data_IF_281540551129
#
_entry.id   IF_281540551129
#
_cell.length_a   1.000
_cell.length_b   1.000
_cell.length_c   1.000
_cell.angle_alpha   90.00
_cell.angle_beta   90.00
_cell.angle_gamma   90.00
#
_symmetry.space_group_name_H-M   'P 1'
#
loop_
_entity.id
_entity.type
_entity.pdbx_description
1 polymer ?
#
# COMPACT_ATOMS: atom_id res chain seq x y z
N UNK A 1 -10.96 3.12 -12.05
CA UNK A 1 -10.34 2.28 -10.73
C UNK A 1 -8.40 3.20 -10.96
N UNK A 2 -8.31 3.44 -10.45
CA UNK A 2 -6.48 3.68 -10.25
C UNK A 2 -5.96 4.13 -9.09
N UNK A 3 -4.78 3.28 -8.69
CA UNK A 3 -3.83 3.48 -7.81
C UNK A 3 -3.22 4.68 -7.63
N UNK A 4 -3.20 5.77 -6.81
CA UNK A 4 -2.44 6.56 -6.60
C UNK A 4 -1.00 6.31 -7.00
N UNK A 5 -0.32 6.80 -6.61
CA UNK A 5 1.70 6.73 -6.74
C UNK A 5 2.17 6.73 -5.06
N UNK A 6 1.13 7.57 -4.30
CA UNK A 6 1.78 7.59 -3.49
C UNK A 6 1.63 5.72 -2.64
N UNK A 7 0.50 5.29 -2.81
CA UNK A 7 0.56 3.77 -2.34
C UNK A 7 1.25 3.11 -3.36
N UNK A 8 1.39 3.04 -4.62
CA UNK A 8 2.93 2.42 -5.32
C UNK A 8 3.78 2.39 -4.49
N UNK A 9 4.30 3.84 -4.38
CA UNK A 9 5.45 4.14 -3.95
C UNK A 9 5.96 3.65 -2.19
N UNK A 10 4.62 3.64 -1.33
CA UNK A 10 4.88 3.33 -0.38
C UNK A 10 5.37 1.75 -0.25
N UNK A 11 4.37 0.58 -1.50
CA UNK A 11 4.68 -0.83 -1.99
C UNK A 11 5.89 -0.74 -2.24
N UNK A 12 6.45 -0.18 -2.85
CA UNK A 12 8.14 -0.32 -3.69
C UNK A 12 9.48 -0.14 -2.40
N UNK A 13 9.02 0.98 -1.45
CA UNK A 13 9.83 1.40 -0.33
C UNK A 13 9.72 0.36 0.47
N UNK A 14 8.58 -0.14 1.18
CA UNK A 14 8.69 -1.26 1.81
C UNK A 14 9.12 -2.47 1.15
N UNK A 15 8.96 -2.78 0.02
CA UNK A 15 9.64 -3.77 -0.45
C UNK A 15 11.26 -3.80 -0.29
N UNK A 16 11.72 -2.68 -0.67
CA UNK A 16 12.77 -2.46 -0.40
C UNK A 16 13.29 -2.72 0.73
N UNK A 17 12.47 -1.90 1.70
CA UNK A 17 13.22 -2.09 3.28
C UNK A 17 13.09 -3.83 3.49
N UNK A 18 12.44 -4.70 3.22
CA UNK A 18 12.26 -5.98 3.48
C UNK A 18 13.75 -6.59 2.83
N UNK A 19 14.27 -6.67 1.72
CA UNK A 19 15.17 -6.97 1.26
C UNK A 19 16.26 -6.06 1.84
N UNK A 20 16.46 -4.85 2.29
CA UNK A 20 17.75 -4.71 2.33
C UNK A 20 18.00 -4.39 3.88
N UNK A 21 16.83 -4.67 4.99
CA UNK A 21 16.92 -4.62 6.12
C UNK A 21 18.17 -5.01 6.72
N UNK A 22 18.36 -6.37 6.57
CA UNK A 22 19.31 -7.41 7.00
C UNK A 22 19.15 -7.04 8.50
N UNK A 23 17.91 -7.06 9.14
CA UNK A 23 17.58 -6.41 11.04
C UNK A 23 18.19 -5.23 11.12
N UNK A 24 18.57 -4.25 10.47
CA UNK A 24 19.07 -2.91 10.76
C UNK A 24 17.90 -1.96 10.06
N UNK A 25 18.49 -0.67 10.52
CA UNK A 25 17.10 0.44 10.07
C UNK A 25 17.68 0.94 9.06
N UNK A 26 16.83 1.04 7.89
CA UNK A 26 17.19 1.37 6.26
C UNK A 26 16.63 3.25 6.45
N UNK A 27 17.64 3.58 6.05
CA UNK A 27 17.44 5.56 5.89
C UNK A 27 16.27 5.39 4.38
N UNK A 28 15.75 6.96 4.62
CA UNK A 28 14.90 6.81 3.74
C UNK A 28 15.56 7.22 2.33
N UNK A 29 16.70 8.10 2.48
CA UNK A 29 17.75 8.53 1.44
C UNK A 29 18.54 7.32 0.92
N UNK A 30 18.99 6.09 1.44
CA UNK A 30 19.08 4.70 0.93
C UNK A 30 18.08 4.24 -0.24
N UNK A 31 16.43 4.38 0.18
CA UNK A 31 15.56 3.83 -0.74
C UNK A 31 15.11 4.92 -1.82
N UNK A 32 15.70 6.31 -1.39
CA UNK A 32 15.34 6.80 -1.88
C UNK A 32 16.20 6.88 -3.39
N UNK A 33 17.27 6.76 -3.48
CA UNK A 33 18.67 6.49 -4.43
C UNK A 33 18.63 5.12 -5.16
N UNK A 34 17.99 4.20 -4.13
CA UNK A 34 17.85 3.28 -4.59
C UNK A 34 16.48 2.53 -5.50
N UNK A 35 15.51 3.19 -5.55
CA UNK A 35 13.94 2.93 -5.94
C UNK A 35 13.67 4.41 -6.98
N UNK A 36 14.87 5.28 -7.07
CA UNK A 36 14.49 6.49 -7.79
C UNK A 36 13.49 7.50 -7.29
N UNK A 37 12.77 7.44 -6.07
CA UNK A 37 11.72 8.02 -5.39
C UNK A 37 11.96 9.38 -4.78
N UNK A 38 11.90 10.22 -4.85
CA UNK A 38 11.90 11.76 -4.10
C UNK A 38 12.37 11.88 -2.45
N UNK A 39 13.29 11.93 -1.64
CA UNK A 39 13.46 11.49 -0.57
C UNK A 39 12.03 12.41 0.35
N UNK A 40 11.76 13.66 -0.42
CA UNK A 40 10.53 14.73 0.66
C UNK A 40 9.41 14.08 0.29
N UNK A 41 9.19 13.61 -0.61
CA UNK A 41 8.23 12.21 -1.25
C UNK A 41 7.60 11.47 0.08
N UNK A 42 8.94 10.48 0.01
CA UNK A 42 9.02 9.16 1.07
C UNK A 42 8.86 10.15 2.03
N UNK A 43 9.32 11.05 2.59
CA UNK A 43 9.62 11.51 4.20
C UNK A 43 7.71 11.70 4.47
N UNK A 44 7.06 12.31 3.42
CA UNK A 44 5.16 12.25 3.73
C UNK A 44 4.81 10.72 3.84
N UNK A 45 5.31 9.95 2.98
CA UNK A 45 4.60 8.35 2.92
C UNK A 45 5.40 7.56 4.52
N UNK A 46 6.51 8.07 4.33
CA UNK A 46 6.72 7.24 5.84
C UNK A 46 5.91 7.72 6.96
N UNK A 47 5.49 8.98 7.05
CA UNK A 47 5.18 9.83 8.21
C UNK A 47 4.03 8.96 8.51
N UNK A 48 3.02 8.91 7.02
CA UNK A 48 1.48 7.99 7.55
C UNK A 48 2.03 6.34 7.92
N UNK A 49 2.96 6.00 7.09
CA UNK A 49 3.01 4.26 7.48
C UNK A 49 3.63 4.30 9.09
N UNK A 50 4.54 5.10 9.53
CA UNK A 50 4.81 5.47 11.16
C UNK A 50 3.50 5.47 11.95
N UNK A 51 2.52 6.29 11.58
CA UNK A 51 1.65 6.95 12.57
C UNK A 51 0.70 5.87 12.19
N UNK A 52 0.62 4.85 11.74
CA UNK A 52 -0.38 3.42 11.14
C UNK A 52 -0.09 2.55 12.08
N UNK A 53 1.42 2.53 12.51
CA UNK A 53 2.16 1.63 13.05
C UNK A 53 2.83 0.23 11.81
N UNK A 54 2.98 0.35 10.62
CA UNK A 54 3.65 -0.07 9.40
C UNK A 54 5.21 -0.63 9.91
N UNK A 55 6.21 1.05 10.37
CA UNK A 55 6.93 0.99 10.11
C UNK A 55 7.10 2.18 11.68
N UNK A 56 9.02 1.56 12.37
CA UNK A 56 9.05 2.76 13.22
C UNK A 56 10.46 3.38 12.87
N UNK A 57 10.22 4.47 13.72
CA UNK A 57 11.95 5.11 13.19
C UNK A 57 12.93 4.74 14.43
N UNK A 58 14.23 4.34 14.22
CA UNK A 58 15.01 4.05 14.71
C UNK A 58 16.45 5.70 14.88
N UNK A 59 16.89 6.41 15.81
CA UNK A 59 17.40 7.45 15.33
C UNK A 59 18.91 7.18 15.74
N UNK A 60 19.63 8.09 15.17
CA UNK A 60 21.14 7.82 15.31
C UNK A 60 22.08 7.76 13.60
N UNK A 61 23.16 7.72 13.66
CA UNK A 61 24.02 7.46 12.66
C UNK A 61 23.59 6.53 11.40
N UNK A 62 23.56 5.20 12.45
CA UNK A 62 22.72 4.36 11.38
C UNK A 62 21.20 4.08 11.39
N UNK A 63 20.59 5.01 12.05
CA UNK A 63 19.20 5.08 11.90
C UNK A 63 18.24 5.48 10.65
N UNK A 64 17.15 5.44 11.03
CA UNK A 64 16.30 5.02 9.68
C UNK A 64 14.74 4.59 9.88
N UNK A 65 14.60 4.00 9.46
CA UNK A 65 13.52 2.63 9.67
C UNK A 65 13.25 1.23 10.08
N UNK A 66 12.26 0.40 10.71
CA UNK A 66 12.86 -0.53 10.81
C UNK A 66 10.96 -1.29 10.58
N UNK A 67 10.71 -2.28 9.87
CA UNK A 67 9.18 -2.70 9.88
C UNK A 67 8.86 -3.15 11.21
N UNK A 68 7.62 -2.77 11.75
CA UNK A 68 7.08 -3.45 12.79
C UNK A 68 6.42 -4.82 13.08
N UNK A 69 5.77 -5.15 11.59
CA UNK A 69 5.50 -6.28 11.30
C UNK A 69 6.87 -6.96 10.27
N UNK A 70 7.14 -8.44 10.33
CA UNK A 70 7.71 -8.89 9.39
C UNK A 70 6.98 -9.19 8.04
N UNK A 71 7.28 -8.85 7.01
CA UNK A 71 6.88 -9.00 5.49
C UNK A 71 6.17 -10.21 5.11
N UNK A 72 6.25 -11.25 6.11
CA UNK A 72 5.24 -12.87 5.91
C UNK A 72 4.28 -12.13 6.81
N UNK A 73 4.02 -11.28 7.57
CA UNK A 73 2.90 -11.10 8.42
C UNK A 73 2.21 -10.02 7.62
N UNK A 74 2.99 -8.63 6.76
CA UNK A 74 2.37 -7.27 6.97
C UNK A 74 1.56 -7.69 5.18
N UNK A 75 -0.08 -7.29 5.43
CA UNK A 75 -0.73 -8.05 3.94
C UNK A 75 -0.43 -6.38 3.08
N UNK A 76 -0.78 -6.22 2.11
CA UNK A 76 -1.05 -5.02 0.94
C UNK A 76 -2.18 -4.26 1.33
N UNK A 77 -3.32 -4.72 1.95
CA UNK A 77 -4.15 -3.93 2.22
C UNK A 77 -3.97 -3.34 3.23
N UNK A 78 -2.92 -3.39 3.83
CA UNK A 78 -2.79 -2.49 5.51
C UNK A 78 -1.64 -1.41 5.08
N UNK A 79 -1.05 -1.60 4.21
CA UNK A 79 -0.41 -0.51 3.12
C UNK A 79 -1.16 0.56 2.10
N UNK A 80 -2.33 0.05 1.86
CA UNK A 80 -3.52 0.76 1.11
C UNK A 80 -4.12 1.46 2.05
N UNK A 81 -4.60 0.88 3.21
CA UNK A 81 -5.50 1.83 4.03
C UNK A 81 -4.83 2.94 4.80
N UNK A 82 -3.57 2.24 5.15
CA UNK A 82 -2.40 3.55 5.42
C UNK A 82 -2.19 4.91 4.77
N UNK A 83 -2.58 4.84 4.00
CA UNK A 83 -2.00 5.68 2.47
C UNK A 83 -3.48 6.50 2.21
N UNK A 84 -4.80 6.02 3.04
CA UNK A 84 -5.83 6.14 2.41
C UNK A 84 -6.85 6.01 0.94
N UNK A 85 -5.50 4.83 0.78
CA UNK A 85 -6.09 4.16 -0.63
C UNK A 85 -7.23 3.55 -0.77
N UNK A 86 -8.34 4.44 -1.08
CA UNK A 86 -9.51 3.12 -1.24
C UNK A 86 -9.81 2.53 -2.85
N UNK A 87 -10.08 1.61 -3.10
CA UNK A 87 -9.97 0.87 -4.33
C UNK A 87 -11.48 0.67 -4.45
N UNK A 88 -12.32 1.35 -5.41
CA UNK A 88 -13.63 1.09 -5.70
C UNK A 88 -13.13 1.11 -7.70
N UNK A 89 -13.80 0.52 -8.32
CA UNK A 89 -14.42 0.72 -9.60
C UNK A 89 -15.53 1.47 -9.97
N UNK A 90 -16.44 1.60 -9.25
CA UNK A 90 -17.37 3.19 -9.40
C UNK A 90 -17.83 3.67 -8.52
N UNK A 91 -17.86 4.91 -8.41
CA UNK A 91 -18.30 5.62 -6.66
C UNK A 91 -19.72 5.63 -6.30
N UNK A 92 -20.12 4.88 -6.71
CA UNK A 92 -21.74 4.20 -5.96
C UNK A 92 -21.49 3.82 -4.44
N UNK A 93 -21.96 4.17 -3.66
CA UNK A 93 -21.72 4.08 -2.32
C UNK A 93 -22.48 2.63 -1.66
N UNK A 94 -21.91 1.21 -1.30
CA UNK A 94 -22.48 -0.24 -0.72
C UNK A 94 -23.60 -0.01 -0.82
N UNK A 95 -24.40 1.31 0.55
CA UNK A 95 -25.33 1.30 1.26
C UNK A 95 -26.10 2.25 0.43
N UNK A 96 -25.95 3.06 -0.77
CA UNK A 96 -27.31 4.06 -1.21
C UNK A 96 -28.12 2.73 -1.96
N UNK A 97 -28.96 3.56 -1.40
CA UNK A 97 -30.57 2.98 -1.89
C UNK A 97 -30.80 3.62 -3.15
N UNK A 98 -29.69 4.57 -3.77
CA UNK A 98 -30.02 5.68 -4.86
C UNK A 98 -28.63 5.18 -5.62
N UNK A 99 -28.93 5.34 -7.05
CA UNK A 99 -27.98 4.77 -8.37
C UNK A 99 -26.46 5.73 -7.89
N UNK A 100 -25.89 5.84 -9.16
CA UNK A 100 -24.93 6.64 -8.66
C UNK A 100 -25.22 8.02 -10.41
N UNK A 101 -26.46 7.93 -10.54
CA UNK A 101 -27.15 8.70 -11.52
C UNK A 101 -28.13 9.33 -10.81
N UNK A 102 -28.10 9.30 -9.66
CA UNK A 102 -29.17 10.28 -8.94
C UNK A 102 -30.88 9.16 -9.03
N UNK A 103 -31.02 8.35 -9.59
CA UNK A 103 -32.29 7.58 -9.91
C UNK A 103 -32.13 6.86 -8.49
N UNK A 104 -33.77 7.00 -8.66
CA UNK A 104 -34.02 5.79 -7.47
C UNK A 104 -33.65 4.17 -6.95
N UNK A 105 -33.23 3.83 -8.04
CA UNK A 105 -32.64 2.28 -8.14
C UNK A 105 -31.51 2.53 -8.43
N UNK A 106 -30.58 1.30 -8.04
CA UNK A 106 -29.84 0.78 -8.40
C UNK A 106 -29.47 0.48 -10.11
N UNK A 107 -28.00 0.51 -10.85
CA UNK A 107 -28.10 0.23 -11.65
C UNK A 107 -28.10 -1.21 -12.44
N UNK A 108 -28.44 -1.83 -13.41
CA UNK A 108 -28.54 -2.50 -13.56
C UNK A 108 -27.25 -3.85 -13.26
N UNK A 109 -25.32 -3.13 -13.33
CA UNK A 109 -24.64 -3.42 -13.46
C UNK A 109 -24.37 -3.16 -12.08
N UNK A 110 -24.84 -2.98 -10.88
CA UNK A 110 -24.36 -2.53 -10.06
C UNK A 110 -23.38 -3.79 -8.94
N UNK A 111 -24.44 -4.91 -9.32
CA UNK A 111 -23.77 -6.09 -8.56
C UNK A 111 -22.36 -6.59 -9.26
N UNK A 112 -22.38 -6.55 -10.86
CA UNK A 112 -21.28 -6.76 -11.23
C UNK A 112 -19.88 -6.16 -10.60
N UNK A 113 -20.21 -5.07 -10.52
CA UNK A 113 -19.11 -3.68 -9.95
C UNK A 113 -18.63 -3.71 -8.59
N UNK A 114 -19.67 -4.46 -7.98
CA UNK A 114 -19.38 -4.72 -6.29
C UNK A 114 -18.83 -5.87 -6.28
N UNK A 115 -19.16 -6.54 -7.21
CA UNK A 115 -18.40 -7.90 -7.10
C UNK A 115 -16.80 -8.12 -7.23
N UNK A 116 -16.59 -7.16 -8.46
CA UNK A 116 -15.09 -6.84 -8.74
C UNK A 116 -14.51 -5.99 -7.94
N UNK A 117 -15.24 -5.21 -7.01
CA UNK A 117 -14.54 -4.61 -6.01
C UNK A 117 -14.54 -5.43 -4.68
N UNK A 118 -15.03 -6.16 -4.69
CA UNK A 118 -14.87 -7.08 -3.58
C UNK A 118 -13.80 -7.86 -3.54
N UNK A 119 -13.64 -8.70 -5.09
CA UNK A 119 -12.49 -9.42 -5.47
C UNK A 119 -11.13 -8.70 -5.40
N UNK A 120 -11.25 -7.61 -6.33
CA UNK A 120 -10.39 -6.42 -5.70
C UNK A 120 -9.49 -6.35 -4.57
N UNK A 121 -10.54 -6.13 -3.63
CA UNK A 121 -10.09 -5.90 -2.32
C UNK A 121 -9.74 -7.26 -1.13
N UNK A 122 -10.52 -8.77 -1.72
CA UNK A 122 -9.66 -9.91 -1.18
C UNK A 122 -8.57 -10.23 -1.71
N UNK A 123 -8.27 -9.21 -2.73
CA UNK A 123 -6.81 -9.94 -3.62
C UNK A 123 -5.90 -9.33 -2.83
N UNK A 124 -6.28 -7.91 -2.38
CA UNK A 124 -5.22 -7.34 -1.41
C UNK A 124 -4.92 -8.08 -0.13
N UNK A 125 -6.02 -7.84 0.21
CA UNK A 125 -5.82 -8.81 1.72
C UNK A 125 -5.26 -10.51 2.07
N UNK A 126 -5.48 -11.31 0.51
CA UNK A 126 -4.58 -11.83 0.75
C UNK A 126 -2.89 -12.03 0.20
N UNK A 127 -2.83 -11.48 -0.20
CA UNK A 127 -1.35 -10.64 -0.44
C UNK A 127 -0.40 -10.19 0.60
N UNK A 128 0.39 -11.21 0.92
CA UNK A 128 1.52 -9.94 2.24
C UNK A 128 2.36 -9.93 1.45
N UNK A 129 3.52 -8.79 2.13
CA UNK A 129 5.04 -7.71 1.47
C UNK A 129 5.63 -9.42 0.74
N UNK A 130 5.79 -10.31 1.55
CA UNK A 130 6.54 -11.35 1.36
C UNK A 130 6.40 -12.29 0.03
N UNK A 131 5.39 -11.87 -1.06
CA UNK A 131 4.68 -12.13 -1.72
C UNK A 131 5.66 -11.80 -3.52
N UNK A 132 5.73 -10.46 -2.67
CA UNK A 132 6.18 -9.71 -3.63
C UNK A 132 8.02 -10.03 -4.17
N UNK A 133 8.39 -10.51 -2.89
CA UNK A 133 10.02 -10.98 -2.83
C UNK A 133 10.25 -12.26 -2.99
N UNK A 134 9.22 -12.67 -3.72
CA UNK A 134 9.70 -13.97 -4.51
C UNK A 134 9.91 -14.13 -5.99
N UNK A 135 9.24 -12.88 -6.12
CA UNK A 135 10.20 -12.98 -7.92
C UNK A 135 11.00 -11.54 -8.01
N UNK A 136 11.84 -11.54 -7.12
CA UNK A 136 12.81 -10.31 -6.98
C UNK A 136 13.82 -10.52 -8.25
N UNK A 137 14.21 -12.00 -8.59
CA UNK A 137 15.03 -11.95 -9.49
C UNK A 137 14.89 -11.59 -11.03
N UNK A 138 13.45 -11.52 -11.42
CA UNK A 138 12.74 -10.68 -12.80
C UNK A 138 13.16 -9.70 -12.49
N UNK A 139 13.95 -8.70 -11.86
CA UNK A 139 14.16 -7.19 -11.93
C UNK A 139 15.88 -6.80 -12.00
N UNK A 140 16.37 -7.76 -12.55
CA UNK A 140 18.11 -7.63 -12.97
C UNK A 140 17.85 -7.24 -14.49
#
# INVERSE_FOLDING_TARGET
MKLNTKSRYAVMALADMAVFSSNNAVSLRDISLRQGISLLYLEQIFLRLKKNNIVKSVRGINGGYILVKSPKELKISDILIALDQKVKTIGCKKDSKKSCNGKSTKCITHNFWDELDIHINSFFENKKLSDLLKNREARI
#
